data_IF_489378503732
#
_entry.id   IF_489378503732
#
_cell.length_a   1.000
_cell.length_b   1.000
_cell.length_c   1.000
_cell.angle_alpha   90.00
_cell.angle_beta   90.00
_cell.angle_gamma   90.00
#
_symmetry.space_group_name_H-M   'P 1'
#
loop_
_entity.id
_entity.type
_entity.pdbx_description
1 polymer ?
#
# COMPACT_ATOMS: atom_id res chain seq x y z
N UNK A 1 -9.59 0.87 1.65
CA UNK A 1 -8.90 0.24 3.75
C UNK A 1 -10.13 0.64 4.62
N UNK A 2 -11.00 -0.48 4.47
CA UNK A 2 -11.98 -0.93 5.30
C UNK A 2 -11.86 -0.55 7.07
N UNK A 3 -10.80 -0.38 7.22
CA UNK A 3 -10.84 0.57 8.58
C UNK A 3 -10.48 1.83 9.17
N UNK A 4 -11.36 2.50 8.32
CA UNK A 4 -11.33 4.61 8.88
C UNK A 4 -10.34 4.71 7.75
N UNK A 5 -9.47 4.41 7.19
CA UNK A 5 -8.57 5.52 6.68
C UNK A 5 -7.26 5.97 6.95
N UNK A 6 -6.59 6.15 6.61
CA UNK A 6 -4.76 6.61 7.13
C UNK A 6 -4.84 7.09 8.30
N UNK A 7 -5.76 7.65 8.76
CA UNK A 7 -5.92 8.23 10.34
C UNK A 7 -6.33 7.28 10.89
N UNK A 8 -6.84 6.04 11.00
CA UNK A 8 -7.55 5.54 11.90
C UNK A 8 -6.47 4.15 11.56
N UNK A 9 -5.95 3.66 10.96
CA UNK A 9 -5.22 3.18 11.08
C UNK A 9 -3.63 3.44 10.94
N UNK A 10 -3.52 4.51 11.18
CA UNK A 10 -2.32 4.98 11.87
C UNK A 10 -2.58 5.01 13.50
N UNK A 11 -3.59 5.31 14.00
CA UNK A 11 -3.89 5.00 15.68
C UNK A 11 -3.73 3.63 15.97
N UNK A 12 -4.39 2.68 14.83
CA UNK A 12 -4.08 1.30 15.43
C UNK A 12 -2.87 0.88 15.13
N UNK A 13 -2.00 1.40 14.79
CA UNK A 13 -0.36 1.69 14.49
C UNK A 13 0.62 2.14 15.99
N UNK A 14 0.26 3.03 16.27
CA UNK A 14 0.46 3.62 17.36
C UNK A 14 0.03 2.62 18.79
N UNK A 15 -1.11 2.51 18.70
CA UNK A 15 -1.17 1.31 19.98
C UNK A 15 -0.92 0.23 19.75
N UNK A 16 -0.51 -0.66 18.39
CA UNK A 16 0.48 -1.52 18.27
C UNK A 16 1.74 -1.51 18.99
N UNK A 17 2.35 -0.50 18.66
CA UNK A 17 3.39 0.33 19.13
C UNK A 17 4.02 0.09 20.66
N UNK A 18 2.64 0.83 21.72
CA UNK A 18 2.65 1.08 22.76
C UNK A 18 2.02 -0.34 23.47
N UNK A 19 1.86 -1.71 22.61
CA UNK A 19 2.08 -2.95 23.03
C UNK A 19 2.97 -3.97 22.87
N UNK A 20 3.90 -3.10 22.44
CA UNK A 20 4.93 -4.07 21.52
C UNK A 20 4.89 -5.05 20.53
N UNK A 21 4.09 -4.63 19.70
CA UNK A 21 3.22 -5.25 18.80
C UNK A 21 3.33 -4.51 17.11
N UNK A 22 3.52 -5.94 16.44
CA UNK A 22 3.88 -5.47 15.05
C UNK A 22 2.71 -5.22 14.54
N UNK A 23 2.38 -4.34 13.50
CA UNK A 23 1.19 -4.45 12.54
C UNK A 23 1.75 -4.79 11.25
N UNK A 24 1.18 -4.98 10.58
CA UNK A 24 1.03 -5.12 9.02
C UNK A 24 -0.40 -5.36 8.50
N UNK A 25 -0.68 -3.94 7.34
CA UNK A 25 -1.95 -3.93 6.81
C UNK A 25 -2.09 -4.87 5.71
N UNK A 26 -3.36 -5.56 5.87
CA UNK A 26 -4.27 -6.58 5.17
C UNK A 26 -4.58 -5.33 3.93
N UNK A 27 -3.96 -5.88 2.91
CA UNK A 27 -4.44 -4.73 1.50
C UNK A 27 -5.44 -5.68 0.32
N UNK A 28 -6.41 -5.26 0.64
CA UNK A 28 -7.59 -5.81 -0.24
C UNK A 28 -7.32 -6.14 -1.43
N UNK A 29 -7.56 -7.09 -2.48
CA UNK A 29 -7.13 -7.26 -3.77
C UNK A 29 -7.92 -6.06 -5.14
N UNK A 30 -8.90 -5.13 -4.48
CA UNK A 30 -9.51 -4.34 -5.32
C UNK A 30 -9.03 -2.76 -5.17
N UNK A 31 -7.93 -2.43 -3.96
CA UNK A 31 -7.88 -1.27 -3.73
C UNK A 31 -6.82 -0.71 -4.04
N UNK A 32 -6.26 -0.24 -5.11
CA UNK A 32 -4.53 -0.06 -5.45
C UNK A 32 -3.95 1.01 -4.84
N UNK A 33 -5.05 1.90 -4.53
CA UNK A 33 -4.74 3.74 -3.81
C UNK A 33 -4.81 3.04 -2.07
N UNK A 34 -5.82 1.60 -1.67
CA UNK A 34 -5.26 1.84 -0.23
C UNK A 34 -4.36 1.24 -0.27
N UNK A 35 -3.48 0.06 -0.85
CA UNK A 35 -2.14 -0.51 -1.05
C UNK A 35 -1.08 0.84 -0.87
N UNK A 36 -1.07 1.96 -1.93
CA UNK A 36 -0.44 2.49 -2.01
C UNK A 36 -0.22 3.27 -0.95
N UNK A 37 -1.44 3.55 0.42
CA UNK A 37 -1.62 4.66 1.45
C UNK A 37 -0.80 3.65 2.52
N UNK A 38 -1.05 2.22 2.73
CA UNK A 38 -0.40 1.38 3.06
C UNK A 38 0.84 1.27 3.24
N UNK A 39 1.86 1.81 2.09
CA UNK A 39 2.31 1.83 2.08
C UNK A 39 3.61 2.54 3.01
N UNK A 40 3.16 3.79 2.79
CA UNK A 40 3.04 5.04 3.13
C UNK A 40 3.00 4.56 4.87
N UNK A 41 1.71 4.21 5.35
CA UNK A 41 1.80 4.15 6.76
C UNK A 41 2.91 2.91 6.82
N UNK A 42 2.96 1.96 6.15
CA UNK A 42 4.08 1.03 6.78
C UNK A 42 5.69 1.64 6.78
N UNK A 43 5.78 2.85 6.16
CA UNK A 43 7.29 3.12 6.18
C UNK A 43 7.10 4.03 6.95
N UNK A 44 6.13 4.36 7.40
CA UNK A 44 6.33 5.08 8.61
C UNK A 44 6.54 4.93 10.28
N UNK A 45 6.54 3.51 10.22
CA UNK A 45 6.31 2.99 11.38
C UNK A 45 7.58 2.50 11.41
N UNK A 46 8.23 2.27 13.17
CA UNK A 46 9.53 1.99 13.43
C UNK A 46 9.69 0.90 13.14
N UNK A 47 8.73 -0.08 13.55
CA UNK A 47 9.09 -1.47 13.04
C UNK A 47 7.99 -2.01 11.82
N UNK A 48 7.41 -0.70 10.96
CA UNK A 48 6.91 -0.73 9.78
C UNK A 48 7.90 -1.98 8.93
N UNK A 49 8.05 -3.38 8.65
CA UNK A 49 9.05 -3.84 7.41
C UNK A 49 8.42 -4.45 6.60
N UNK A 50 7.04 -4.72 6.74
CA UNK A 50 6.52 -6.02 5.97
C UNK A 50 5.12 -5.02 5.33
N UNK A 51 4.65 -4.91 4.14
CA UNK A 51 3.56 -4.75 3.35
C UNK A 51 2.92 -5.85 2.47
N UNK A 52 1.71 -6.55 3.01
CA UNK A 52 1.42 -7.64 2.11
C UNK A 52 0.72 -7.02 1.20
N UNK A 53 1.20 -7.58 -0.17
CA UNK A 53 0.87 -7.42 -2.01
C UNK A 53 0.71 -9.02 -2.50
N UNK A 54 -0.71 -8.89 -2.97
CA UNK A 54 -0.79 -10.39 -3.58
C UNK A 54 -0.11 -10.20 -4.95
N UNK A 55 0.59 -11.42 -5.13
CA UNK A 55 1.30 -11.92 -6.38
C UNK A 55 0.98 -13.26 -6.33
N UNK A 56 -0.25 -13.78 -7.08
CA UNK A 56 -0.42 -15.54 -6.78
C UNK A 56 -0.93 -15.24 -8.66
N UNK A 57 -0.24 -14.88 -9.77
CA UNK A 57 -0.83 -15.28 -11.06
C UNK A 57 -1.43 -16.66 -11.46
N UNK A 58 -2.34 -16.79 -12.78
CA UNK A 58 -2.99 -15.28 -13.16
C UNK A 58 -3.44 -15.13 -12.25
N UNK A 59 -4.57 -15.14 -11.09
CA UNK A 59 -5.66 -14.68 -10.01
C UNK A 59 -5.76 -13.66 -9.75
N UNK A 60 -4.53 -13.34 -8.91
CA UNK A 60 -3.68 -12.04 -7.60
C UNK A 60 -2.67 -11.95 -8.39
N UNK A 61 -2.46 -10.57 -9.20
CA UNK A 61 -1.47 -9.77 -9.42
C UNK A 61 -1.22 -8.26 -8.86
N UNK A 62 -0.65 -8.08 -8.23
CA UNK A 62 -0.37 -6.29 -7.88
C UNK A 62 -0.13 -5.50 -8.67
N UNK A 63 0.71 -6.27 -9.71
CA UNK A 63 1.78 -5.09 -11.07
C UNK A 63 0.50 -4.65 -12.01
N UNK A 64 -0.83 -5.98 -12.21
CA UNK A 64 -1.61 -5.42 -13.09
C UNK A 64 -3.05 -4.91 -12.39
N UNK A 65 -2.72 -4.60 -11.09
CA UNK A 65 -3.81 -3.60 -10.50
C UNK A 65 -3.02 -2.48 -10.01
N UNK A 66 -1.70 -1.94 -10.09
CA UNK A 66 -0.82 -0.79 -10.30
C UNK A 66 -0.81 -0.54 -11.50
N UNK A 67 -1.06 -0.95 -12.48
CA UNK A 67 -1.27 -0.86 -13.38
C UNK A 67 -2.21 0.56 -14.34
N UNK A 68 -3.22 1.00 -13.21
CA UNK A 68 -4.29 2.48 -13.36
C UNK A 68 -2.84 3.01 -13.12
N UNK A 69 -1.81 3.07 -12.17
CA UNK A 69 -0.81 4.57 -11.88
C UNK A 69 -0.08 4.19 -13.64
N UNK A 70 0.61 5.76 -14.04
CA UNK A 70 1.39 6.11 -14.40
C UNK A 70 2.62 5.74 -13.92
N UNK A 71 3.30 5.95 -12.68
CA UNK A 71 4.88 5.79 -11.70
C UNK A 71 4.09 4.93 -11.24
N UNK A 72 3.23 3.78 -11.50
CA UNK A 72 3.44 2.16 -10.19
C UNK A 72 4.49 1.86 -9.25
N UNK A 73 4.45 1.98 -8.28
CA UNK A 73 5.72 1.28 -7.44
C UNK A 73 5.57 -0.25 -8.03
N UNK A 74 7.21 -0.86 -7.55
CA UNK A 74 7.34 -1.97 -8.12
C UNK A 74 8.53 -2.95 -7.00
N UNK A 75 7.76 -4.26 -7.18
CA UNK A 75 8.64 -4.82 -6.04
C UNK A 75 9.80 -4.87 -6.77
N UNK A 76 11.10 -5.03 -6.32
CA UNK A 76 12.75 -5.01 -6.85
C UNK A 76 13.25 -6.62 -6.52
N UNK A 77 14.09 -6.98 -7.25
CA UNK A 77 14.96 -8.27 -7.04
C UNK A 77 14.92 -8.79 -5.50
N UNK A 78 15.32 -8.25 -4.83
CA UNK A 78 15.44 -7.91 -3.37
C UNK A 78 14.41 -8.14 -2.74
N UNK A 79 13.06 -8.25 -2.85
CA UNK A 79 11.78 -8.07 -2.41
C UNK A 79 11.49 -6.76 -1.81
N UNK A 80 12.09 -5.43 -2.33
CA UNK A 80 11.51 -4.08 -1.77
C UNK A 80 10.93 -3.71 -2.78
N UNK A 81 10.21 -2.56 -2.08
CA UNK A 81 8.95 -1.82 -2.64
C UNK A 81 9.26 0.04 -2.20
N UNK A 82 9.41 0.60 -3.32
CA UNK A 82 10.06 1.99 -2.50
C UNK A 82 8.56 2.87 -2.36
N UNK A 83 8.68 3.88 -1.20
CA UNK A 83 7.56 4.52 -1.29
C UNK A 83 7.66 5.22 -2.79
N UNK A 84 6.62 5.79 -3.14
CA UNK A 84 6.17 6.73 -4.23
C UNK A 84 6.32 8.71 -3.61
N UNK A 85 7.33 9.31 -4.47
CA UNK A 85 7.53 10.63 -3.70
C UNK A 85 6.59 11.22 -4.35
N UNK A 86 6.29 12.46 -4.09
CA UNK A 86 5.70 13.16 -5.01
C UNK A 86 4.45 14.20 -4.02
N UNK A 87 3.17 14.73 -4.87
CA UNK A 87 2.15 15.55 -4.32
C UNK A 87 1.02 14.19 -4.10
N UNK A 88 0.21 13.98 -2.63
CA UNK A 88 -0.44 13.37 -2.09
C UNK A 88 0.30 12.48 -1.91
N UNK A 89 -0.26 10.78 -2.31
CA UNK A 89 0.34 9.33 -2.26
C UNK A 89 1.28 9.00 -2.88
N UNK A 90 2.09 10.34 -3.85
CA UNK A 90 3.32 10.12 -5.06
C UNK A 90 3.06 9.71 -6.55
N UNK A 91 1.91 8.89 -6.39
CA UNK A 91 1.13 8.29 -7.48
C UNK A 91 0.24 9.31 -8.50
N UNK A 92 0.07 8.57 -9.99
CA UNK A 92 -0.63 9.54 -10.46
C UNK A 92 -1.46 8.51 -11.60
N UNK A 93 -2.52 8.74 -11.12
CA UNK A 93 -4.06 7.88 -11.70
C UNK A 93 -4.26 8.24 -13.61
N UNK A 94 -3.92 6.67 -14.32
CA UNK A 94 -4.32 7.07 -15.61
C UNK A 94 -5.79 7.44 -15.82
N UNK A 95 -6.31 8.49 -16.07
CA UNK A 95 -7.46 9.22 -16.34
C UNK A 95 -8.54 7.98 -17.69
N UNK A 96 -7.38 7.60 -18.33
CA UNK A 96 -7.75 6.89 -19.24
C UNK A 96 -8.40 5.43 -19.13
N UNK A 97 -8.09 5.22 -17.66
CA UNK A 97 -8.36 3.64 -17.05
C UNK A 97 -9.45 3.73 -15.68
N UNK A 98 -9.96 4.77 -15.81
CA UNK A 98 -10.87 5.14 -15.00
C UNK A 98 -12.09 4.92 -15.89
N UNK A 99 -13.20 4.12 -15.22
CA UNK A 99 -14.17 3.87 -15.73
C UNK A 99 -15.44 4.32 -14.71
N UNK A 100 -16.33 5.40 -15.54
CA UNK A 100 -17.16 6.09 -14.33
C UNK A 100 -18.48 4.95 -14.48
#
# INVERSE_FOLDING_TARGET
MLAGGISDVRKIGVLAEAFDRQITPHVAIEEPLGAIAALHLVASWPRGNLLELDHDPPICDYSKRFGIFRNAPVVDQEGYISVPQGPGLGVEINPDLVVA
#
